data_IF_728637791891
#
_entry.id   IF_728637791891
#
_cell.length_a   1.000
_cell.length_b   1.000
_cell.length_c   1.000
_cell.angle_alpha   90.00
_cell.angle_beta   90.00
_cell.angle_gamma   90.00
#
_symmetry.space_group_name_H-M   'P 1'
#
loop_
_entity.id
_entity.type
_entity.pdbx_description
1 polymer ?
#
# COMPACT_ATOMS: atom_id res chain seq x y z
N UNK A 1 -45.17 -41.93 43.38
CA UNK A 1 -45.10 -42.34 44.68
C UNK A 1 -44.00 -41.89 45.72
N UNK A 2 -43.81 -41.21 46.46
CA UNK A 2 -42.47 -41.66 47.64
C UNK A 2 -41.04 -41.83 47.75
N UNK A 3 -40.33 -41.60 48.37
CA UNK A 3 -38.80 -41.09 48.38
C UNK A 3 -38.43 -41.71 49.34
N UNK A 4 -37.01 -41.64 49.82
CA UNK A 4 -35.91 -41.86 51.02
C UNK A 4 -36.27 -42.29 51.99
N UNK A 5 -35.51 -43.09 52.91
CA UNK A 5 -33.95 -42.41 53.65
C UNK A 5 -32.61 -43.55 53.22
N UNK A 6 -31.44 -43.56 53.94
CA UNK A 6 -30.40 -42.64 54.72
C UNK A 6 -29.12 -42.82 54.42
N UNK A 7 -27.94 -42.55 53.97
CA UNK A 7 -27.12 -41.36 55.53
C UNK A 7 -26.90 -41.45 56.93
N UNK A 8 -25.87 -41.57 56.99
CA UNK A 8 -24.89 -41.61 57.90
C UNK A 8 -23.42 -40.99 58.11
N UNK A 9 -22.84 -39.98 58.81
CA UNK A 9 -22.65 -40.15 59.70
C UNK A 9 -20.78 -40.72 60.04
N UNK A 10 -19.76 -40.01 60.82
CA UNK A 10 -19.81 -39.14 61.52
C UNK A 10 -18.00 -38.36 61.53
N UNK A 11 -18.02 -37.02 61.79
CA UNK A 11 -17.48 -36.60 63.06
C UNK A 11 -15.68 -36.72 63.37
N UNK A 12 -15.08 -35.81 63.47
CA UNK A 12 -15.32 -34.11 64.17
C UNK A 12 -13.90 -34.04 64.62
N UNK A 13 -13.67 -32.16 65.09
CA UNK A 13 -12.48 -32.05 65.67
C UNK A 13 -11.52 -30.68 65.32
N UNK A 14 -12.11 -29.48 65.47
CA UNK A 14 -11.66 -28.64 65.74
C UNK A 14 -9.90 -28.00 66.43
N UNK A 15 -9.78 -26.71 65.21
CA UNK A 15 -9.12 -25.61 66.29
C UNK A 15 -8.29 -25.89 67.22
N UNK A 16 -7.43 -24.49 67.16
CA UNK A 16 -6.79 -23.73 67.77
C UNK A 16 -6.17 -22.27 67.31
N UNK A 17 -6.54 -21.51 68.06
CA UNK A 17 -5.70 -20.53 67.39
C UNK A 17 -4.88 -19.72 68.75
N UNK A 18 -3.76 -19.04 68.47
CA UNK A 18 -3.16 -17.60 69.53
C UNK A 18 -2.28 -17.03 68.55
N UNK A 19 -1.89 -15.78 69.50
CA UNK A 19 -1.30 -14.57 68.98
C UNK A 19 -0.13 -14.26 70.01
N UNK A 20 0.91 -13.41 70.36
CA UNK A 20 1.20 -12.27 68.79
C UNK A 20 2.92 -12.97 68.59
N UNK A 21 3.40 -12.13 68.72
CA UNK A 21 3.97 -10.41 69.00
C UNK A 21 5.25 -9.86 68.64
N UNK A 22 5.67 -8.63 69.12
CA UNK A 22 6.87 -7.77 68.47
C UNK A 22 8.16 -9.36 69.02
N UNK A 23 9.09 -8.75 68.00
CA UNK A 23 9.60 -7.62 67.83
C UNK A 23 10.36 -7.21 66.19
N UNK A 24 11.45 -6.00 66.08
CA UNK A 24 11.66 -5.63 64.71
C UNK A 24 13.32 -5.88 64.80
N UNK A 25 14.04 -5.69 63.81
CA UNK A 25 14.86 -4.77 63.05
C UNK A 25 14.86 -5.00 61.36
N UNK A 26 14.48 -3.98 60.43
CA UNK A 26 15.56 -3.11 59.72
C UNK A 26 16.20 -3.51 59.11
N UNK A 27 16.48 -3.81 57.31
CA UNK A 27 17.58 -3.38 56.82
C UNK A 27 16.75 -3.63 55.42
N UNK A 28 16.54 -4.57 54.90
CA UNK A 28 16.29 -4.89 53.21
C UNK A 28 15.19 -4.15 52.29
N UNK A 29 14.58 -3.73 53.35
CA UNK A 29 13.60 -2.45 52.28
C UNK A 29 14.43 -1.37 51.76
N UNK A 30 14.95 -0.44 52.70
CA UNK A 30 15.39 0.47 51.78
C UNK A 30 16.44 -0.02 50.15
N UNK A 31 16.90 -0.86 50.56
CA UNK A 31 17.65 -1.35 49.23
C UNK A 31 17.44 -2.03 48.19
N UNK A 32 15.62 -1.81 48.46
CA UNK A 32 14.62 -2.18 47.28
C UNK A 32 14.45 -0.92 46.87
N UNK A 33 13.60 0.24 47.52
CA UNK A 33 13.03 1.30 47.04
C UNK A 33 14.27 2.59 46.38
N UNK A 34 15.27 2.31 46.40
CA UNK A 34 16.44 3.61 46.06
C UNK A 34 17.25 2.61 44.95
N UNK A 35 16.81 1.34 44.39
CA UNK A 35 16.64 0.18 43.25
C UNK A 35 15.86 0.65 42.23
N UNK A 36 14.42 0.65 42.39
CA UNK A 36 13.52 0.87 41.30
C UNK A 36 13.89 2.28 41.11
N UNK A 37 13.96 3.04 42.08
CA UNK A 37 13.76 5.06 41.56
C UNK A 37 14.81 4.85 40.04
N UNK A 38 16.25 4.05 40.18
CA UNK A 38 17.31 4.64 39.70
C UNK A 38 16.89 3.73 38.65
N UNK A 39 15.87 2.50 38.61
CA UNK A 39 15.57 2.00 37.48
C UNK A 39 14.06 2.80 36.53
N UNK A 40 13.96 3.57 36.94
CA UNK A 40 12.87 4.58 36.41
C UNK A 40 13.01 5.76 35.53
N UNK A 41 14.46 6.54 36.33
CA UNK A 41 14.94 7.74 35.33
C UNK A 41 15.38 7.17 34.02
N UNK A 42 16.64 5.79 34.44
CA UNK A 42 17.05 4.94 33.41
C UNK A 42 16.10 4.65 31.93
N UNK A 43 14.81 4.23 32.43
CA UNK A 43 13.96 3.79 31.34
C UNK A 43 13.42 5.48 30.52
N UNK A 44 14.33 6.13 30.49
CA UNK A 44 13.99 7.75 30.01
C UNK A 44 14.35 8.29 28.80
N UNK A 45 15.75 7.71 28.78
CA UNK A 45 16.25 7.88 27.39
C UNK A 45 16.24 6.69 26.49
N UNK A 46 15.18 5.59 26.86
CA UNK A 46 15.06 4.26 25.95
C UNK A 46 14.52 4.66 24.59
N UNK A 47 15.23 5.09 23.80
CA UNK A 47 15.38 5.79 22.16
C UNK A 47 16.25 5.13 21.48
N UNK A 48 16.12 4.06 20.87
CA UNK A 48 17.51 3.65 19.99
C UNK A 48 17.71 4.43 19.03
N UNK A 49 19.20 4.24 19.11
CA UNK A 49 20.19 5.07 17.71
C UNK A 49 19.73 5.60 16.59
N UNK A 50 19.07 4.26 16.49
CA UNK A 50 18.37 4.24 14.75
C UNK A 50 16.76 5.85 14.67
N UNK A 51 16.36 5.42 15.92
CA UNK A 51 14.70 6.69 16.61
C UNK A 51 15.95 8.19 16.47
N UNK A 52 16.91 7.64 17.19
CA UNK A 52 17.63 9.67 17.38
C UNK A 52 18.09 9.76 16.84
N UNK A 53 19.11 8.86 15.45
CA UNK A 53 18.93 9.60 14.21
C UNK A 53 18.53 9.92 13.07
N UNK A 54 16.72 9.23 13.41
CA UNK A 54 15.65 9.55 12.81
C UNK A 54 15.28 10.62 13.11
N UNK A 55 15.32 10.71 14.30
CA UNK A 55 14.65 12.21 14.78
C UNK A 55 15.63 13.45 13.92
N UNK A 56 16.87 13.62 14.26
CA UNK A 56 18.04 14.27 13.75
C UNK A 56 17.62 14.39 12.22
N UNK A 57 17.28 13.58 11.53
CA UNK A 57 16.72 13.31 10.20
C UNK A 57 15.00 14.26 10.17
N UNK A 58 14.40 13.89 10.50
CA UNK A 58 13.38 15.08 10.69
C UNK A 58 13.01 16.12 11.21
N UNK A 59 14.20 16.33 12.00
CA UNK A 59 14.45 17.57 12.15
C UNK A 59 15.01 18.75 10.60
N UNK A 60 16.24 18.21 10.10
CA UNK A 60 17.28 18.10 9.11
C UNK A 60 16.43 18.36 7.77
N UNK A 61 15.99 16.91 7.43
CA UNK A 61 14.79 16.51 5.99
C UNK A 61 13.94 17.01 5.66
N UNK A 62 13.30 18.05 4.89
CA UNK A 62 11.56 18.62 4.39
C UNK A 62 10.64 17.20 4.69
N UNK A 63 9.51 17.60 5.03
CA UNK A 63 8.64 16.43 4.69
C UNK A 63 8.39 16.16 3.85
N UNK A 64 8.08 16.78 2.42
CA UNK A 64 8.56 15.79 1.05
C UNK A 64 9.37 15.18 0.91
N UNK A 65 10.52 15.26 1.23
CA UNK A 65 11.42 14.72 1.07
C UNK A 65 11.91 13.46 2.03
N UNK A 66 10.94 13.38 3.29
CA UNK A 66 10.77 12.38 4.02
C UNK A 66 9.97 11.10 3.32
N UNK A 67 8.68 11.79 3.02
CA UNK A 67 7.79 11.01 1.49
C UNK A 67 8.52 10.64 0.51
N UNK A 68 9.37 11.59 -0.12
CA UNK A 68 9.44 11.05 -1.07
C UNK A 68 10.63 9.36 -1.08
N UNK A 69 11.91 9.67 -0.06
CA UNK A 69 12.53 8.54 0.72
C UNK A 69 11.66 7.17 0.96
N UNK A 70 10.80 7.64 1.88
CA UNK A 70 9.32 6.17 2.08
C UNK A 70 8.98 5.65 1.09
N UNK A 71 8.51 6.57 0.06
CA UNK A 71 8.12 6.28 -1.12
C UNK A 71 8.77 5.11 -1.85
N UNK A 72 9.91 5.46 -1.96
CA UNK A 72 11.18 4.85 -2.71
C UNK A 72 10.97 3.48 -2.12
N UNK A 73 11.45 3.35 -0.05
CA UNK A 73 11.36 2.34 0.03
C UNK A 73 10.79 1.34 -0.30
N UNK A 74 8.96 2.31 -0.57
CA UNK A 74 8.28 1.14 -0.26
C UNK A 74 8.03 0.13 -1.93
N UNK A 75 8.88 1.00 -3.41
CA UNK A 75 8.83 0.97 -4.34
C UNK A 75 10.41 -0.23 -4.14
N UNK A 76 11.09 -0.08 -3.70
CA UNK A 76 12.33 -1.04 -3.57
C UNK A 76 12.37 -2.40 -2.93
N UNK A 77 11.62 -2.43 -1.86
CA UNK A 77 10.91 -3.96 -1.28
C UNK A 77 9.93 -4.56 -1.71
N UNK A 78 9.53 -3.98 -2.92
CA UNK A 78 8.32 -4.58 -3.55
C UNK A 78 7.03 -5.14 -2.65
N UNK A 79 6.74 -3.60 -2.06
CA UNK A 79 5.58 -3.66 -1.33
C UNK A 79 4.01 -3.19 -2.19
N UNK A 80 3.35 -4.42 -1.77
CA UNK A 80 2.36 -4.68 -3.03
C UNK A 80 1.10 -3.92 -2.30
N UNK A 81 0.75 -3.01 -3.48
CA UNK A 81 -0.42 -2.23 -3.29
C UNK A 81 -1.63 -2.96 -3.56
N UNK A 82 -2.23 -4.13 -3.51
CA UNK A 82 -3.12 -4.90 -3.50
C UNK A 82 -2.91 -5.71 -1.93
N UNK A 83 -2.04 -5.41 -0.92
CA UNK A 83 -2.19 -6.54 0.02
C UNK A 83 -2.25 -4.91 1.31
N UNK A 84 -2.36 -5.68 2.92
CA UNK A 84 -2.54 -5.15 4.04
C UNK A 84 -1.67 -4.51 4.53
N UNK A 85 -1.61 -3.42 5.04
CA UNK A 85 -0.16 -3.22 6.07
C UNK A 85 0.53 -3.82 6.28
N UNK A 86 -0.16 -4.63 7.49
CA UNK A 86 0.20 -5.50 8.23
C UNK A 86 1.30 -6.89 7.62
N UNK A 87 0.69 -6.93 6.35
CA UNK A 87 1.60 -8.17 5.77
C UNK A 87 2.53 -7.80 5.51
N UNK A 88 3.02 -6.49 4.82
CA UNK A 88 3.74 -5.82 4.20
C UNK A 88 4.80 -5.25 4.65
N UNK A 89 4.18 -4.63 6.10
CA UNK A 89 5.28 -4.28 7.13
C UNK A 89 6.65 -4.84 7.36
N UNK A 90 6.62 -6.62 7.49
CA UNK A 90 7.66 -7.22 7.57
C UNK A 90 8.92 -6.60 6.15
N UNK A 91 8.41 -6.27 5.85
CA UNK A 91 9.66 -5.89 4.49
C UNK A 91 10.45 -4.45 4.44
N UNK A 92 9.85 -3.36 5.55
CA UNK A 92 10.09 -2.89 5.43
C UNK A 92 10.41 -2.02 7.04
N UNK A 93 10.13 -2.95 7.71
CA UNK A 93 10.07 -2.64 9.57
C UNK A 93 12.16 -2.68 10.22
N UNK A 94 13.04 -3.08 9.56
CA UNK A 94 13.92 -3.06 9.24
C UNK A 94 15.06 -2.03 8.50
N UNK A 95 14.03 -1.45 7.51
CA UNK A 95 14.61 -0.54 6.56
C UNK A 95 14.87 0.83 7.29
N UNK A 96 16.19 1.56 7.24
CA UNK A 96 16.44 2.80 8.21
C UNK A 96 15.25 3.44 7.74
N UNK A 97 14.94 3.47 6.40
CA UNK A 97 13.92 4.78 5.94
C UNK A 97 12.52 4.64 6.70
N UNK A 98 12.23 3.29 7.33
CA UNK A 98 10.86 3.10 7.99
C UNK A 98 10.55 4.16 9.09
N UNK A 99 11.92 4.73 9.57
CA UNK A 99 12.02 5.65 11.28
C UNK A 99 11.30 7.01 10.24
N UNK A 100 12.25 7.35 9.48
CA UNK A 100 11.61 8.90 8.73
C UNK A 100 10.63 9.69 8.71
N UNK A 101 9.64 8.94 8.85
CA UNK A 101 8.38 8.99 9.70
C UNK A 101 7.71 8.67 10.43
N UNK A 102 6.87 9.49 11.09
CA UNK A 102 5.65 9.20 12.45
C UNK A 102 5.41 8.16 11.76
N UNK A 103 4.44 7.47 12.97
CA UNK A 103 3.66 6.26 12.85
C UNK A 103 2.14 7.08 12.22
N UNK A 104 1.84 7.80 11.95
CA UNK A 104 0.76 8.80 11.10
C UNK A 104 0.97 9.07 9.99
N UNK A 105 2.09 9.41 9.42
CA UNK A 105 2.47 9.49 8.12
C UNK A 105 2.98 8.43 6.72
N UNK A 106 3.55 7.68 8.01
CA UNK A 106 4.04 6.10 7.85
C UNK A 106 2.32 5.19 7.04
N UNK A 107 1.09 5.50 7.59
CA UNK A 107 0.18 5.18 7.33
C UNK A 107 -0.49 6.09 6.33
N UNK A 108 -0.34 7.38 6.11
CA UNK A 108 -0.92 8.61 5.17
C UNK A 108 -0.50 8.08 3.75
N UNK A 109 1.32 7.82 4.00
CA UNK A 109 1.76 7.68 2.93
C UNK A 109 1.93 6.70 2.11
N UNK A 110 1.40 5.47 3.03
CA UNK A 110 1.29 3.95 2.41
C UNK A 110 -0.34 4.09 1.85
N UNK A 111 -1.72 4.61 2.51
CA UNK A 111 -2.28 4.90 1.58
C UNK A 111 -2.48 5.55 0.40
N UNK A 112 -1.67 6.22 0.47
CA UNK A 112 -1.62 7.63 -0.75
C UNK A 112 -0.88 6.48 -2.06
N UNK A 113 -0.01 5.81 -1.52
CA UNK A 113 0.92 5.06 -2.53
C UNK A 113 -0.29 3.79 -2.80
N UNK A 114 -1.02 3.17 -2.31
CA UNK A 114 -2.10 2.19 -2.53
C UNK A 114 -2.57 2.61 -3.40
N UNK A 115 -3.27 4.14 -3.58
CA UNK A 115 -4.17 4.74 -4.43
C UNK A 115 -3.56 4.80 -6.01
N UNK A 116 -2.33 5.69 -5.45
CA UNK A 116 -1.30 5.93 -6.45
C UNK A 116 -1.11 4.87 -7.61
N UNK A 117 -0.51 3.54 -6.80
CA UNK A 117 -0.13 2.51 -7.94
C UNK A 117 -1.49 1.70 -8.25
N UNK A 118 -2.62 1.37 -7.86
CA UNK A 118 -4.06 1.35 -8.24
C UNK A 118 -4.14 2.00 -9.68
N UNK A 119 -4.09 3.55 -9.69
CA UNK A 119 -4.46 4.06 -10.35
C UNK A 119 -3.52 4.09 -12.00
N UNK A 120 -2.21 4.02 -11.54
CA UNK A 120 -1.30 3.74 -12.45
C UNK A 120 -1.25 2.98 -13.38
N UNK A 121 -1.49 1.33 -12.37
CA UNK A 121 -1.37 0.32 -13.23
C UNK A 121 -2.91 0.48 -14.39
N UNK A 122 -3.72 1.36 -13.85
CA UNK A 122 -4.89 1.44 -14.44
C UNK A 122 -4.48 2.49 -15.50
N UNK A 123 -4.08 3.84 -15.13
CA UNK A 123 -4.03 4.45 -16.23
C UNK A 123 -3.09 3.96 -17.83
N UNK A 124 -1.81 2.84 -17.27
CA UNK A 124 -0.88 2.90 -17.94
C UNK A 124 -1.82 2.06 -19.38
N UNK A 125 -2.58 1.00 -18.67
CA UNK A 125 -3.34 -0.09 -19.51
C UNK A 125 -4.58 1.12 -20.63
N UNK A 126 -4.74 2.00 -19.95
CA UNK A 126 -5.54 2.57 -20.68
C UNK A 126 -4.54 3.98 -21.87
N UNK A 127 -3.51 4.46 -21.67
CA UNK A 127 -2.72 5.18 -22.36
C UNK A 127 -2.23 4.37 -23.55
N UNK A 128 -1.75 3.37 -23.22
CA UNK A 128 -1.16 2.31 -24.11
C UNK A 128 -2.38 1.93 -25.20
N UNK A 129 -3.45 1.80 -24.85
CA UNK A 129 -4.84 1.64 -26.00
C UNK A 129 -4.83 3.44 -26.50
N UNK A 130 -5.07 4.10 -25.46
CA UNK A 130 -5.22 5.27 -26.63
C UNK A 130 -3.66 5.41 -27.18
N UNK A 131 -2.89 5.21 -26.99
CA UNK A 131 -1.47 5.29 -27.79
C UNK A 131 -1.64 4.84 -29.26
N UNK A 132 -1.86 3.59 -28.85
CA UNK A 132 -2.23 2.73 -30.55
C UNK A 132 -3.18 3.18 -31.03
N UNK A 133 -4.05 3.77 -30.50
CA UNK A 133 -5.21 4.28 -31.25
C UNK A 133 -5.42 5.91 -32.02
N UNK A 134 -4.20 6.35 -31.16
CA UNK A 134 -3.73 7.53 -31.89
C UNK A 134 -2.63 7.63 -32.89
N UNK A 135 -1.98 6.38 -33.06
CA UNK A 135 -0.88 5.75 -33.68
C UNK A 135 -1.30 5.39 -35.16
N UNK A 136 -2.44 4.30 -34.71
CA UNK A 136 -3.91 4.23 -36.09
C UNK A 136 -4.11 5.54 -36.93
N UNK A 137 -4.34 6.16 -36.08
CA UNK A 137 -5.18 7.45 -36.63
C UNK A 137 -4.11 8.28 -37.45
N UNK A 138 -2.97 8.23 -36.89
CA UNK A 138 -1.70 9.09 -38.04
C UNK A 138 -1.42 8.01 -39.06
N UNK A 139 -1.62 6.51 -39.02
CA UNK A 139 -1.60 6.19 -40.03
C UNK A 139 -2.55 6.01 -41.26
N UNK A 140 -4.13 6.20 -41.34
CA UNK A 140 -4.77 6.81 -41.96
C UNK A 140 -4.88 8.26 -42.25
N UNK A 141 -4.26 9.22 -41.71
CA UNK A 141 -3.85 10.51 -42.23
C UNK A 141 -2.47 10.34 -42.94
N UNK A 142 -1.55 9.47 -42.23
CA UNK A 142 -0.40 9.70 -43.24
C UNK A 142 -1.01 8.74 -44.89
N UNK A 143 -1.68 8.09 -44.58
CA UNK A 143 -1.85 7.10 -46.04
C UNK A 143 -2.99 7.95 -46.91
N UNK A 144 -3.28 8.81 -47.20
CA UNK A 144 -3.58 9.89 -47.98
C UNK A 144 -4.89 9.23 -48.38
N UNK A 145 -5.73 8.38 -47.81
CA UNK A 145 -7.19 7.82 -48.09
C UNK A 145 -8.03 8.63 -48.70
N UNK A 146 -8.43 8.37 -49.76
CA UNK A 146 -9.80 8.89 -50.82
C UNK A 146 -10.91 8.43 -49.95
N UNK A 147 -11.79 9.61 -49.92
CA UNK A 147 -13.26 9.11 -49.00
C UNK A 147 -14.33 7.52 -49.75
N UNK A 148 -13.70 7.33 -50.97
CA UNK A 148 -14.07 5.85 -51.40
C UNK A 148 -13.34 4.91 -51.36
N UNK A 149 -12.17 5.01 -50.84
CA UNK A 149 -11.46 3.93 -50.42
C UNK A 149 -12.07 3.24 -49.49
N UNK A 150 -11.57 1.75 -49.45
CA UNK A 150 -12.40 0.23 -48.97
C UNK A 150 -11.14 0.15 -47.92
N UNK A 151 -11.90 -0.92 -46.82
CA UNK A 151 -10.84 -1.03 -45.30
C UNK A 151 -9.66 -2.06 -46.07
N UNK A 152 -9.95 -2.84 -47.11
CA UNK A 152 -9.59 -3.69 -48.00
C UNK A 152 -8.05 -3.04 -48.25
N UNK A 153 -8.55 -2.09 -49.29
CA UNK A 153 -7.26 -1.88 -50.19
C UNK A 153 -6.38 -1.31 -49.13
N UNK A 154 -6.63 -0.76 -48.01
CA UNK A 154 -5.92 0.26 -46.82
C UNK A 154 -5.35 -0.82 -46.06
N UNK A 155 -5.92 -2.67 -45.85
CA UNK A 155 -5.13 -3.10 -45.24
C UNK A 155 -4.38 -3.73 -46.40
N UNK A 156 -4.40 -4.24 -47.20
CA UNK A 156 -4.12 -4.78 -47.91
C UNK A 156 -2.39 -4.21 -48.19
N UNK A 157 -2.46 -2.43 -48.10
CA UNK A 157 -1.26 -1.43 -48.23
C UNK A 157 -0.12 -1.45 -47.01
N UNK A 158 -1.06 -1.29 -46.06
CA UNK A 158 -0.82 -0.97 -44.38
C UNK A 158 -0.63 -2.36 -43.74
N UNK A 159 -1.40 -3.07 -44.01
CA UNK A 159 -1.33 -4.53 -42.68
C UNK A 159 -0.10 -5.03 -42.17
N UNK A 160 0.96 -4.68 -43.13
CA UNK A 160 2.74 -4.58 -42.29
C UNK A 160 2.81 -3.70 -41.50
N UNK A 161 2.33 -2.35 -41.43
CA UNK A 161 2.58 -1.49 -40.33
C UNK A 161 2.52 -1.42 -39.04
N UNK A 162 2.90 -1.53 -38.35
CA UNK A 162 3.15 -1.77 -36.69
C UNK A 162 2.18 -1.15 -36.27
N UNK A 163 1.70 0.18 -36.28
CA UNK A 163 0.65 1.07 -36.10
C UNK A 163 -0.49 0.51 -36.48
N UNK A 164 -0.72 -0.49 -37.31
CA UNK A 164 -1.87 -0.96 -37.80
C UNK A 164 -2.51 -2.54 -37.14
N UNK A 165 -0.75 -3.24 -36.79
CA UNK A 165 -1.02 -4.37 -36.50
C UNK A 165 -1.18 -4.20 -34.68
N UNK A 166 -0.91 -2.80 -34.34
CA UNK A 166 -0.60 -2.73 -33.15
C UNK A 166 -2.00 -2.49 -32.06
N UNK A 167 -3.15 -2.41 -33.43
CA UNK A 167 -4.51 -2.59 -33.10
C UNK A 167 -4.54 -4.22 -33.20
N UNK A 168 -4.73 -4.67 -32.10
CA UNK A 168 -5.50 -6.23 -32.06
C UNK A 168 -6.15 -6.80 -32.60
N UNK A 169 -7.31 -5.72 -32.77
CA UNK A 169 -9.19 -6.62 -32.63
C UNK A 169 -9.24 -5.97 -34.62
N UNK A 170 -9.19 -6.70 -35.83
CA UNK A 170 -9.46 -6.20 -36.74
C UNK A 170 -11.04 -5.41 -36.99
N UNK A 171 -11.94 -5.89 -36.32
CA UNK A 171 -13.31 -4.91 -35.94
C UNK A 171 -13.71 -3.67 -35.65
N UNK A 172 -11.67 -3.59 -34.84
CA UNK A 172 -11.54 -2.25 -34.32
C UNK A 172 -10.82 -1.45 -34.74
N UNK A 173 -9.67 -1.94 -35.66
CA UNK A 173 -9.39 -1.64 -36.93
C UNK A 173 -9.84 -0.91 -38.03
N UNK A 174 -11.02 -1.65 -38.61
CA UNK A 174 -12.03 -1.34 -39.70
C UNK A 174 -13.17 -0.33 -39.18
N UNK A 175 -13.95 -0.07 -37.57
CA UNK A 175 -14.05 0.87 -36.90
C UNK A 175 -13.59 2.46 -37.13
N UNK A 176 -12.35 1.86 -36.76
CA UNK A 176 -11.46 3.72 -36.50
C UNK A 176 -11.22 3.81 -38.46
N UNK A 177 -10.91 3.12 -39.47
CA UNK A 177 -11.19 3.03 -40.62
C UNK A 177 -12.31 3.68 -40.86
N UNK A 178 -13.66 3.30 -40.71
CA UNK A 178 -14.95 3.80 -41.18
C UNK A 178 -15.13 5.03 -40.82
N UNK A 179 -14.83 5.21 -38.96
CA UNK A 179 -15.18 6.72 -38.76
C UNK A 179 -14.42 7.32 -39.17
N UNK A 180 -12.69 7.24 -39.56
CA UNK A 180 -12.08 8.28 -40.30
C UNK A 180 -12.51 8.43 -41.80
N UNK A 181 -12.96 7.43 -42.47
CA UNK A 181 -13.52 7.92 -43.86
C UNK A 181 -15.33 8.60 -43.88
N UNK A 182 -15.95 8.15 -43.02
CA UNK A 182 -16.68 9.17 -42.60
C UNK A 182 -16.38 10.80 -41.97
N UNK A 183 -15.63 11.05 -40.62
CA UNK A 183 -15.06 12.01 -40.86
C UNK A 183 -14.13 12.91 -42.02
N UNK A 184 -14.24 12.42 -43.58
CA UNK A 184 -13.22 12.93 -44.33
C UNK A 184 -14.69 13.44 -45.36
N UNK A 185 -15.80 12.47 -45.35
CA UNK A 185 -17.06 12.65 -46.13
C UNK A 185 -17.79 13.72 -45.53
N UNK A 186 -17.51 14.07 -44.49
CA UNK A 186 -18.13 15.30 -43.70
C UNK A 186 -17.31 16.44 -44.30
N UNK A 187 -15.95 16.68 -44.05
CA UNK A 187 -15.21 18.01 -44.03
C UNK A 187 -15.55 18.16 -45.65
N UNK A 188 -15.55 17.28 -46.67
CA UNK A 188 -15.94 17.29 -48.44
C UNK A 188 -17.26 18.11 -48.34
N UNK A 189 -18.16 17.96 -47.57
CA UNK A 189 -19.44 18.67 -47.28
C UNK A 189 -19.53 19.88 -46.76
N UNK A 190 -18.94 20.29 -45.79
CA UNK A 190 -19.01 21.42 -45.52
C UNK A 190 -18.23 22.11 -45.77
N UNK A 191 -16.75 22.16 -46.84
CA UNK A 191 -16.20 22.39 -47.51
C UNK A 191 -16.05 23.26 -48.76
N UNK A 192 -17.80 22.81 -48.85
CA UNK A 192 -18.31 22.86 -50.92
C UNK A 192 -19.58 23.30 -50.44
#
# INVERSE_FOLDING_TARGET
MKGPPKASDSESGEKRVNETKEEKPNKKQKKIEENEEKEKDAKKDGTSEAELLAAKQRETIPVEERINMFKAMLIEKEVSAFSTWEKELHKIVFDARYLILTSRERRQVFEKYVKERAEEERREKRQRLRQQKDDYRKLLESAGLGPKCSFGEFAQTYGKDERFRNIEKMRERESLFNDFISDLRKKEREEK
#
